data_IF_109980390531
#
_entry.id   IF_109980390531
#
_cell.length_a   1.000
_cell.length_b   1.000
_cell.length_c   1.000
_cell.angle_alpha   90.00
_cell.angle_beta   90.00
_cell.angle_gamma   90.00
#
_symmetry.space_group_name_H-M   'P 1'
#
loop_
_entity.id
_entity.type
_entity.pdbx_description
1 polymer ?
#
# COMPACT_ATOMS: atom_id res chain seq x y z
N UNK A 1 5.04 -7.96 8.41
CA UNK A 1 5.83 -9.08 8.69
C UNK A 1 6.04 -9.34 9.94
N UNK A 2 5.95 -7.55 10.41
CA UNK A 2 7.17 -8.02 12.02
C UNK A 2 5.99 -8.97 13.12
N UNK A 3 4.82 -9.24 12.93
CA UNK A 3 3.88 -9.93 13.23
C UNK A 3 4.60 -11.52 13.36
N UNK A 4 4.37 -11.63 12.32
CA UNK A 4 4.51 -13.23 12.49
C UNK A 4 5.51 -13.70 12.75
N UNK A 5 6.79 -12.56 12.56
CA UNK A 5 8.14 -12.98 12.89
C UNK A 5 8.38 -13.03 14.26
N UNK A 6 7.62 -11.88 15.25
CA UNK A 6 7.87 -12.04 17.09
C UNK A 6 7.36 -13.45 16.98
N UNK A 7 6.25 -13.65 16.52
CA UNK A 7 5.54 -15.08 17.03
C UNK A 7 6.61 -16.11 16.43
N UNK A 8 6.94 -16.22 15.60
CA UNK A 8 7.67 -16.98 14.81
C UNK A 8 9.15 -17.24 16.07
N UNK A 9 9.98 -16.42 16.13
CA UNK A 9 10.95 -16.24 17.35
C UNK A 9 10.50 -16.81 18.56
N UNK A 10 9.42 -16.34 19.11
CA UNK A 10 8.97 -16.80 20.29
C UNK A 10 8.96 -18.24 20.23
N UNK A 11 8.08 -18.73 19.58
CA UNK A 11 8.24 -20.59 19.37
C UNK A 11 9.41 -20.68 19.59
N UNK A 12 10.62 -20.27 18.70
CA UNK A 12 11.55 -20.37 18.26
C UNK A 12 12.57 -21.01 19.87
N UNK A 13 12.58 -19.84 20.42
CA UNK A 13 13.23 -19.52 21.71
C UNK A 13 12.65 -20.78 22.68
N UNK A 14 11.14 -20.62 22.77
CA UNK A 14 10.21 -21.47 24.07
C UNK A 14 11.16 -22.71 23.22
N UNK A 15 11.02 -23.22 22.39
CA UNK A 15 11.27 -24.82 21.38
C UNK A 15 12.68 -25.29 22.20
N UNK A 16 13.73 -24.01 21.99
CA UNK A 16 15.14 -24.31 22.43
C UNK A 16 15.06 -24.45 23.86
N UNK A 17 14.54 -23.88 24.43
CA UNK A 17 14.19 -24.05 26.20
C UNK A 17 13.96 -25.24 26.53
N UNK A 18 12.86 -25.58 25.82
CA UNK A 18 12.17 -27.23 26.31
C UNK A 18 13.40 -28.31 25.68
N UNK A 19 14.37 -28.33 24.75
CA UNK A 19 15.38 -28.85 24.14
C UNK A 19 16.71 -28.60 25.59
N UNK A 20 16.84 -27.91 25.80
CA UNK A 20 17.97 -27.61 26.61
C UNK A 20 17.15 -28.32 28.38
N UNK A 21 16.00 -28.43 28.50
CA UNK A 21 15.70 -29.28 29.44
C UNK A 21 15.53 -30.58 29.45
N UNK A 22 15.66 -31.15 28.46
CA UNK A 22 15.47 -32.97 27.52
C UNK A 22 16.26 -33.94 28.87
N UNK A 23 15.80 -34.57 29.40
CA UNK A 23 17.03 -35.76 30.25
C UNK A 23 17.93 -36.51 29.04
N UNK A 24 19.04 -36.52 29.21
CA UNK A 24 19.53 -37.05 28.45
C UNK A 24 20.11 -38.58 29.16
N UNK A 25 19.56 -39.02 29.92
CA UNK A 25 20.26 -40.03 30.75
C UNK A 25 19.03 -41.24 30.68
N UNK A 26 20.11 -42.64 31.05
CA UNK A 26 18.92 -43.84 31.18
C UNK A 26 19.67 -44.27 32.37
N UNK A 27 18.17 -44.61 33.06
CA UNK A 27 19.09 -45.76 34.30
C UNK A 27 19.58 -47.23 33.86
N UNK A 28 20.97 -47.70 34.47
CA UNK A 28 21.12 -49.00 34.16
C UNK A 28 20.98 -49.91 35.25
N UNK A 29 20.74 -51.17 34.98
CA UNK A 29 20.25 -52.37 36.10
C UNK A 29 20.99 -51.73 37.68
N UNK A 30 22.35 -51.52 37.50
CA UNK A 30 22.92 -51.40 38.94
C UNK A 30 22.60 -49.35 39.79
N UNK A 31 21.59 -49.29 39.50
CA UNK A 31 21.06 -47.61 39.86
C UNK A 31 21.94 -46.60 39.64
N UNK A 32 23.11 -47.02 38.73
CA UNK A 32 23.11 -45.51 38.36
C UNK A 32 22.69 -45.06 36.96
N UNK A 33 22.49 -43.88 36.99
CA UNK A 33 22.14 -43.33 35.30
C UNK A 33 23.32 -42.53 34.53
N UNK A 34 23.39 -43.54 33.02
CA UNK A 34 24.30 -42.96 32.19
C UNK A 34 24.17 -42.17 31.31
N UNK A 35 24.55 -41.22 30.64
CA UNK A 35 24.69 -40.38 29.70
C UNK A 35 24.30 -41.38 28.23
N UNK A 36 23.15 -40.86 27.30
CA UNK A 36 22.88 -42.14 26.25
C UNK A 36 23.45 -41.07 25.15
N UNK A 37 24.72 -41.52 24.52
CA UNK A 37 24.77 -40.94 23.20
C UNK A 37 23.31 -40.09 21.85
N UNK A 38 22.41 -41.37 22.03
CA UNK A 38 21.57 -41.35 20.78
C UNK A 38 20.20 -40.11 21.61
N UNK A 39 20.49 -40.38 22.29
CA UNK A 39 19.40 -38.89 23.53
C UNK A 39 20.18 -38.06 23.93
N UNK A 40 21.67 -38.00 23.84
CA UNK A 40 22.25 -36.15 23.43
C UNK A 40 22.53 -35.84 22.29
N UNK A 41 22.56 -36.47 21.19
CA UNK A 41 22.31 -36.53 19.60
C UNK A 41 20.91 -35.96 19.27
N UNK A 42 19.71 -36.33 19.68
CA UNK A 42 18.14 -35.94 19.77
C UNK A 42 18.33 -34.47 20.37
N UNK A 43 19.04 -34.49 22.10
CA UNK A 43 18.72 -33.09 22.50
C UNK A 43 19.02 -31.98 21.08
N UNK A 44 20.89 -32.39 20.47
CA UNK A 44 21.51 -31.36 19.36
C UNK A 44 20.55 -30.98 18.36
N UNK A 45 19.73 -32.07 18.11
CA UNK A 45 19.01 -31.68 16.98
C UNK A 45 17.43 -31.17 16.85
N UNK A 46 17.05 -31.02 18.37
CA UNK A 46 16.11 -30.47 18.64
C UNK A 46 16.74 -29.02 18.74
N UNK A 47 17.57 -28.86 19.47
CA UNK A 47 18.55 -27.48 19.91
C UNK A 47 18.83 -26.48 18.27
N UNK A 48 19.45 -27.16 17.27
CA UNK A 48 19.12 -26.88 15.82
C UNK A 48 18.22 -26.60 15.33
N UNK A 49 17.09 -26.99 15.60
CA UNK A 49 15.68 -26.61 14.31
C UNK A 49 15.59 -25.51 15.58
N UNK A 50 15.33 -25.19 16.93
CA UNK A 50 14.96 -24.37 17.59
C UNK A 50 15.76 -23.06 17.29
N UNK A 51 17.09 -23.44 17.16
CA UNK A 51 17.94 -22.12 16.67
C UNK A 51 18.13 -21.43 15.26
N UNK A 52 17.51 -22.35 14.05
CA UNK A 52 17.23 -22.20 12.41
C UNK A 52 16.06 -21.29 12.48
N UNK A 53 14.79 -21.67 13.82
CA UNK A 53 13.78 -21.17 14.11
C UNK A 53 13.98 -19.58 14.17
N UNK A 54 14.24 -19.77 15.07
CA UNK A 54 14.60 -18.63 16.29
C UNK A 54 15.20 -17.28 14.88
N UNK A 55 16.15 -18.10 14.22
CA UNK A 55 16.96 -17.21 13.79
C UNK A 55 16.08 -16.32 12.65
N UNK A 56 15.61 -17.55 11.94
CA UNK A 56 14.50 -16.77 10.66
C UNK A 56 13.24 -15.95 11.17
N UNK A 57 12.55 -15.73 12.25
CA UNK A 57 11.76 -14.77 12.80
C UNK A 57 12.28 -13.67 13.78
N UNK A 58 14.05 -13.94 14.03
CA UNK A 58 15.09 -12.74 14.08
C UNK A 58 15.22 -11.94 12.76
N UNK A 59 15.66 -13.03 11.66
CA UNK A 59 15.23 -11.99 10.19
C UNK A 59 14.29 -11.22 9.42
N UNK A 60 13.10 -11.91 10.16
CA UNK A 60 11.54 -11.14 9.82
C UNK A 60 11.39 -10.08 10.64
N UNK A 61 12.07 -10.11 11.78
CA UNK A 61 11.34 -8.79 12.29
C UNK A 61 12.19 -7.69 12.01
N UNK A 62 13.88 -8.01 11.98
CA UNK A 62 14.77 -7.11 11.57
C UNK A 62 14.57 -6.23 10.31
N UNK A 63 14.34 -7.38 8.99
CA UNK A 63 13.98 -7.29 7.69
C UNK A 63 12.59 -6.58 7.37
N UNK A 64 11.68 -7.09 8.62
CA UNK A 64 9.87 -6.48 7.75
C UNK A 64 9.97 -5.50 8.39
N UNK A 65 10.87 -4.61 8.06
CA UNK A 65 10.21 -3.10 7.50
C UNK A 65 8.96 -3.37 6.92
N UNK A 66 7.97 -2.07 7.19
CA UNK A 66 7.34 -1.50 6.37
C UNK A 66 7.73 -0.40 5.60
N UNK A 67 7.92 -0.42 4.04
CA UNK A 67 8.69 0.53 3.27
C UNK A 67 7.97 1.61 3.44
N UNK A 68 8.19 2.72 4.43
CA UNK A 68 7.65 3.81 4.29
C UNK A 68 8.00 4.43 3.45
N UNK A 69 7.49 4.53 2.22
CA UNK A 69 7.55 5.61 0.92
C UNK A 69 6.65 6.67 1.61
N UNK A 70 7.80 7.59 2.13
CA UNK A 70 7.12 9.13 2.66
C UNK A 70 6.11 9.25 2.12
N UNK A 71 4.89 9.88 2.45
CA UNK A 71 3.56 10.18 1.49
C UNK A 71 4.56 11.53 0.64
N UNK A 72 4.77 11.52 -0.93
CA UNK A 72 5.68 12.45 -1.72
C UNK A 72 6.55 12.20 -2.39
N UNK A 73 7.24 10.94 -1.77
CA UNK A 73 8.28 10.30 -2.64
C UNK A 73 8.03 10.16 -3.94
N UNK A 74 8.65 10.38 -4.97
CA UNK A 74 8.38 9.74 -6.20
C UNK A 74 9.70 8.91 -6.80
N UNK A 75 9.04 8.17 -8.22
CA UNK A 75 10.04 7.43 -8.89
C UNK A 75 11.05 8.52 -10.21
N UNK A 76 12.22 8.77 -10.41
CA UNK A 76 12.55 9.25 -11.59
C UNK A 76 12.53 8.61 -12.10
N UNK A 77 11.27 8.82 -13.65
CA UNK A 77 11.15 9.00 -14.96
C UNK A 77 12.32 8.30 -15.55
N UNK A 78 13.61 7.93 -15.59
CA UNK A 78 14.74 7.59 -16.37
C UNK A 78 15.41 6.71 -15.56
N UNK A 79 15.51 6.47 -14.51
CA UNK A 79 16.39 5.34 -13.41
C UNK A 79 15.19 4.85 -12.68
N UNK A 80 14.55 5.33 -12.14
CA UNK A 80 13.41 4.45 -11.15
C UNK A 80 13.71 5.03 -9.52
N UNK A 81 15.15 5.80 -9.36
CA UNK A 81 15.52 6.01 -8.21
C UNK A 81 14.49 7.27 -7.69
N UNK A 82 14.41 6.94 -6.22
CA UNK A 82 13.78 7.92 -5.15
C UNK A 82 14.18 9.18 -5.05
N UNK A 83 13.17 9.94 -6.04
CA UNK A 83 13.43 11.68 -5.57
C UNK A 83 12.36 12.27 -5.12
N UNK A 84 12.66 13.86 -5.21
CA UNK A 84 10.96 13.99 -4.24
C UNK A 84 10.47 14.78 -5.61
N UNK A 85 9.36 15.15 -5.08
CA UNK A 85 8.35 15.62 -6.21
C UNK A 85 8.85 17.04 -6.77
N UNK A 86 9.35 18.07 -6.02
CA UNK A 86 9.92 18.98 -6.67
C UNK A 86 11.22 19.02 -7.01
N UNK A 87 11.69 18.06 -7.61
CA UNK A 87 13.09 17.54 -8.19
C UNK A 87 13.17 18.48 -9.34
N UNK A 88 14.24 19.35 -9.88
CA UNK A 88 14.17 20.02 -11.53
C UNK A 88 15.28 18.53 -12.13
N UNK A 89 16.30 18.12 -10.75
CA UNK A 89 17.12 17.07 -11.79
C UNK A 89 17.44 15.92 -10.92
N UNK A 90 17.39 14.61 -11.74
CA UNK A 90 17.80 13.43 -10.65
C UNK A 90 19.04 13.73 -10.05
N UNK A 91 19.39 12.92 -8.77
CA UNK A 91 20.78 13.31 -8.76
C UNK A 91 21.38 11.76 -8.78
N UNK A 92 20.83 10.60 -8.85
CA UNK A 92 21.41 9.50 -9.32
C UNK A 92 21.79 9.37 -11.23
N UNK A 93 20.80 9.31 -12.08
CA UNK A 93 20.88 9.78 -13.24
C UNK A 93 21.81 10.95 -14.41
N UNK A 94 21.40 11.87 -13.21
CA UNK A 94 21.67 13.29 -13.75
C UNK A 94 20.46 14.00 -14.88
N UNK A 95 19.51 13.10 -15.28
CA UNK A 95 18.66 13.74 -16.05
C UNK A 95 17.74 14.89 -15.49
N UNK A 96 16.98 15.82 -16.31
CA UNK A 96 16.10 16.21 -15.71
C UNK A 96 14.58 16.00 -15.91
N UNK A 97 14.18 16.59 -14.94
CA UNK A 97 12.99 14.68 -14.37
C UNK A 97 11.52 16.27 -14.77
N UNK A 98 12.01 17.59 -14.60
CA UNK A 98 10.53 18.54 -14.35
C UNK A 98 9.45 18.60 -15.28
N UNK A 99 10.21 18.48 -16.73
CA UNK A 99 9.03 18.41 -17.53
C UNK A 99 8.50 17.27 -17.46
N UNK A 100 8.70 16.26 -17.55
CA UNK A 100 8.07 14.28 -17.81
C UNK A 100 7.33 14.29 -15.80
N UNK A 101 7.83 14.97 -15.00
CA UNK A 101 7.06 14.86 -14.01
C UNK A 101 5.90 16.02 -14.21
N UNK A 102 5.77 16.69 -14.62
CA UNK A 102 4.81 17.68 -14.92
C UNK A 102 3.59 17.60 -15.76
N UNK A 103 3.83 16.15 -16.81
CA UNK A 103 3.37 15.90 -17.84
C UNK A 103 2.18 14.60 -17.33
N UNK A 104 3.23 13.87 -16.06
CA UNK A 104 2.42 12.71 -15.58
C UNK A 104 1.70 13.23 -14.85
N UNK A 105 1.69 14.84 -14.10
CA UNK A 105 1.02 14.60 -12.17
C UNK A 105 -0.37 14.98 -13.83
N UNK A 106 0.16 15.86 -15.16
CA UNK A 106 -1.44 16.30 -15.73
C UNK A 106 -2.16 15.21 -16.22
N UNK A 107 -1.65 13.97 -16.77
CA UNK A 107 -2.31 13.22 -17.40
C UNK A 107 -2.59 11.95 -16.20
N UNK A 108 -2.18 11.93 -14.89
CA UNK A 108 -2.47 11.39 -13.76
C UNK A 108 -4.10 12.34 -13.19
N UNK A 109 -4.80 13.25 -13.34
CA UNK A 109 -5.90 14.08 -12.96
C UNK A 109 -7.01 13.15 -12.39
N UNK A 110 -6.97 12.99 -11.43
CA UNK A 110 -8.58 12.44 -10.80
C UNK A 110 -10.09 13.42 -10.38
N UNK A 111 -11.02 13.33 -11.12
CA UNK A 111 -12.12 13.99 -10.59
C UNK A 111 -12.15 13.86 -8.83
N UNK A 112 -11.57 12.98 -8.41
CA UNK A 112 -11.94 13.19 -6.89
C UNK A 112 -11.09 14.00 -6.20
N UNK A 113 -10.01 14.46 -6.68
CA UNK A 113 -9.29 15.32 -5.93
C UNK A 113 -9.88 16.63 -6.16
N UNK A 114 -10.41 16.65 -6.88
CA UNK A 114 -11.21 18.69 -6.49
C UNK A 114 -11.78 18.41 -5.63
N UNK A 115 -11.95 19.75 -5.10
CA UNK A 115 -13.19 20.12 -3.92
C UNK A 115 -14.36 19.30 -3.51
N UNK A 116 -15.09 18.98 -3.11
CA UNK A 116 -16.39 18.48 -3.17
C UNK A 116 -17.13 19.77 -2.83
N UNK A 117 -16.79 20.48 -2.12
CA UNK A 117 -18.04 21.94 -2.53
C UNK A 117 -17.21 23.00 -3.47
N UNK A 118 -16.71 22.48 -4.04
CA UNK A 118 -16.65 23.05 -5.77
C UNK A 118 -18.00 22.94 -6.46
N UNK A 119 -18.32 21.73 -6.13
CA UNK A 119 -19.56 21.12 -7.10
C UNK A 119 -21.24 21.88 -7.07
N UNK A 120 -21.07 22.41 -5.59
CA UNK A 120 -22.53 22.94 -5.55
C UNK A 120 -22.35 24.52 -4.98
N UNK A 121 -23.69 25.33 -5.24
CA UNK A 121 -23.84 26.20 -4.76
C UNK A 121 -24.89 26.29 -3.64
N UNK A 122 -24.57 27.20 -2.88
CA UNK A 122 -25.43 26.88 -1.43
C UNK A 122 -26.44 27.75 -1.23
N UNK A 123 -27.92 27.71 -1.67
CA UNK A 123 -28.83 28.97 -1.88
C UNK A 123 -29.25 29.00 -0.88
N UNK A 124 -30.45 30.00 -0.64
CA UNK A 124 -31.69 30.09 0.77
C UNK A 124 -31.97 29.32 1.26
N UNK A 125 -32.10 28.53 -0.44
CA UNK A 125 -33.43 26.99 0.19
C UNK A 125 -32.27 26.18 -0.78
N UNK A 126 -32.17 25.15 0.10
CA UNK A 126 -31.38 23.99 -0.94
C UNK A 126 -30.12 24.22 -1.73
N UNK A 127 -29.61 23.67 -2.34
CA UNK A 127 -28.49 23.51 -3.24
C UNK A 127 -28.68 23.53 -4.95
N UNK A 128 -27.53 23.93 -5.76
CA UNK A 128 -27.42 24.06 -7.17
C UNK A 128 -26.33 23.60 -7.65
N UNK A 129 -26.21 22.57 -8.48
CA UNK A 129 -25.10 22.18 -8.98
C UNK A 129 -24.49 23.58 -10.07
N UNK A 130 -22.81 23.40 -9.36
CA UNK A 130 -22.14 24.59 -9.99
C UNK A 130 -21.46 23.91 -11.07
N UNK A 131 -22.90 23.70 -12.29
CA UNK A 131 -22.43 23.07 -13.86
C UNK A 131 -20.69 23.67 -14.69
N UNK A 132 -20.33 24.80 -14.12
CA UNK A 132 -19.22 25.17 -14.27
C UNK A 132 -18.15 24.48 -14.25
N UNK A 133 -18.10 23.95 -12.46
CA UNK A 133 -17.41 23.21 -12.12
C UNK A 133 -17.25 21.91 -12.67
N UNK A 134 -18.57 21.42 -12.88
CA UNK A 134 -18.70 20.16 -13.29
C UNK A 134 -18.38 19.79 -14.84
N UNK A 135 -18.12 20.73 -16.11
CA UNK A 135 -17.51 20.96 -17.03
C UNK A 135 -16.31 21.17 -17.13
N UNK A 136 -15.67 22.31 -16.27
CA UNK A 136 -13.93 22.06 -15.86
C UNK A 136 -13.76 20.57 -15.96
N UNK A 137 -14.10 20.29 -14.94
CA UNK A 137 -13.65 18.59 -14.29
C UNK A 137 -13.77 17.57 -15.78
N UNK A 138 -14.96 17.35 -16.64
CA UNK A 138 -14.75 17.10 -17.45
C UNK A 138 -14.18 17.28 -19.00
N UNK A 139 -13.98 18.87 -19.22
CA UNK A 139 -12.27 18.93 -19.95
C UNK A 139 -11.26 18.30 -19.24
N UNK A 140 -10.96 18.24 -18.09
CA UNK A 140 -9.90 18.09 -17.64
C UNK A 140 -9.59 16.25 -17.69
N UNK A 141 -10.89 15.67 -17.46
CA UNK A 141 -11.19 14.23 -18.08
C UNK A 141 -10.38 13.89 -19.35
N UNK A 142 -10.72 15.02 -20.47
CA UNK A 142 -10.93 14.76 -21.93
C UNK A 142 -9.42 14.86 -22.02
N UNK A 143 -8.60 16.51 -21.62
CA UNK A 143 -7.32 16.38 -21.98
C UNK A 143 -6.63 15.41 -20.69
N UNK A 144 -6.79 14.84 -20.04
CA UNK A 144 -6.09 13.80 -19.57
C UNK A 144 -6.07 11.94 -20.28
N UNK A 145 -6.82 11.88 -21.01
CA UNK A 145 -7.43 11.08 -22.20
C UNK A 145 -7.68 11.02 -23.63
N UNK A 146 -6.45 11.91 -24.01
CA UNK A 146 -6.72 12.11 -25.43
C UNK A 146 -6.84 10.87 -26.48
N UNK A 147 -7.93 10.91 -26.88
CA UNK A 147 -8.57 10.16 -28.22
C UNK A 147 -8.84 8.72 -27.64
N UNK A 148 -9.37 8.71 -26.43
CA UNK A 148 -10.02 8.09 -25.49
C UNK A 148 -11.45 7.88 -25.80
N UNK A 149 -12.45 7.06 -26.13
CA UNK A 149 -13.72 6.63 -26.02
C UNK A 149 -14.41 7.27 -25.36
N UNK A 150 -15.39 7.87 -25.14
CA UNK A 150 -16.58 8.37 -24.17
C UNK A 150 -17.06 6.97 -23.34
N UNK A 151 -17.33 6.07 -23.69
CA UNK A 151 -17.44 5.02 -22.65
C UNK A 151 -16.65 4.18 -22.13
N UNK A 152 -15.59 4.75 -22.40
CA UNK A 152 -14.21 3.82 -21.85
C UNK A 152 -13.87 5.15 -20.74
N UNK A 153 -13.76 6.45 -20.75
CA UNK A 153 -14.02 7.00 -19.62
C UNK A 153 -15.03 6.96 -18.79
N UNK A 154 -16.23 7.09 -18.85
CA UNK A 154 -16.77 6.61 -18.02
C UNK A 154 -16.77 5.36 -16.85
N UNK A 155 -16.35 4.52 -17.71
CA UNK A 155 -16.17 3.24 -17.08
C UNK A 155 -14.40 3.62 -16.01
N UNK A 156 -14.02 3.85 -16.66
CA UNK A 156 -12.53 4.20 -15.88
C UNK A 156 -12.40 5.47 -14.40
N UNK A 157 -13.65 6.38 -14.94
CA UNK A 157 -13.85 7.19 -14.01
C UNK A 157 -15.15 7.03 -13.06
N UNK A 158 -15.81 5.30 -13.27
CA UNK A 158 -16.78 5.31 -12.13
C UNK A 158 -16.89 5.22 -10.66
N UNK A 159 -16.11 4.88 -10.25
CA UNK A 159 -15.57 5.11 -8.70
C UNK A 159 -15.55 6.00 -8.04
N UNK A 160 -14.60 7.09 -8.86
CA UNK A 160 -14.36 8.58 -8.60
C UNK A 160 -15.89 9.36 -8.78
N UNK A 161 -16.15 9.13 -9.82
CA UNK A 161 -17.61 9.76 -9.78
C UNK A 161 -18.57 9.40 -8.97
N UNK A 162 -18.96 8.32 -8.30
CA UNK A 162 -19.56 7.49 -7.63
C UNK A 162 -19.36 8.37 -6.03
N UNK A 163 -18.06 8.13 -5.82
CA UNK A 163 -17.29 8.82 -4.85
C UNK A 163 -17.82 10.00 -4.15
N UNK A 164 -18.06 11.38 -5.50
CA UNK A 164 -18.16 12.47 -5.44
C UNK A 164 -19.91 12.15 -5.04
N UNK A 165 -20.41 11.51 -5.80
CA UNK A 165 -21.93 11.99 -5.58
C UNK A 165 -22.51 11.32 -4.60
N UNK A 166 -21.28 10.45 -4.05
CA UNK A 166 -21.63 10.06 -2.30
C UNK A 166 -21.62 11.01 -1.71
N UNK A 167 -20.47 12.12 -1.83
CA UNK A 167 -20.20 13.33 -0.37
C UNK A 167 -21.20 14.30 -1.50
N UNK A 168 -21.97 14.54 -2.05
CA UNK A 168 -22.53 15.86 -2.45
C UNK A 168 -24.02 16.07 -1.63
N UNK A 169 -24.82 17.00 -1.56
CA UNK A 169 -26.00 17.28 -1.06
C UNK A 169 -27.14 16.10 -1.81
N UNK A 170 -27.68 15.46 -0.49
CA UNK A 170 -28.83 14.31 -1.62
C UNK A 170 -29.41 14.90 -2.88
N UNK A 171 -30.04 16.23 -2.76
CA UNK A 171 -30.55 16.77 -3.25
C UNK A 171 -30.43 16.94 -4.75
N UNK A 172 -28.87 17.42 -4.96
CA UNK A 172 -28.49 17.34 -6.34
C UNK A 172 -27.23 16.08 -6.76
N UNK A 173 -27.84 14.90 -6.19
CA UNK A 173 -26.87 14.29 -6.77
C UNK A 173 -27.17 13.77 -7.97
N UNK A 174 -27.96 13.39 -7.94
CA UNK A 174 -28.96 12.42 -9.52
C UNK A 174 -28.40 13.89 -10.70
N UNK A 175 -28.74 14.88 -10.65
CA UNK A 175 -28.85 16.26 -11.11
C UNK A 175 -27.07 16.45 -11.33
N UNK A 176 -26.19 16.26 -10.86
CA UNK A 176 -25.02 15.93 -11.30
C UNK A 176 -24.23 15.23 -12.00
N UNK A 177 -24.70 13.95 -11.75
CA UNK A 177 -24.60 12.75 -12.71
C UNK A 177 -24.96 13.09 -14.08
N UNK A 178 -26.16 13.26 -13.89
CA UNK A 178 -26.49 14.06 -15.21
C UNK A 178 -25.74 14.41 -16.34
N UNK A 179 -25.62 16.35 -15.51
CA UNK A 179 -24.54 17.03 -16.04
C UNK A 179 -23.63 16.22 -16.37
N UNK A 180 -22.84 15.48 -15.85
CA UNK A 180 -21.61 14.65 -16.18
C UNK A 180 -21.45 14.13 -17.04
N UNK A 181 -22.43 13.28 -17.46
CA UNK A 181 -23.12 12.36 -18.70
C UNK A 181 -22.91 13.34 -19.83
N UNK A 182 -24.21 14.59 -19.85
CA UNK A 182 -24.18 15.68 -20.87
C UNK A 182 -22.74 16.22 -21.50
N UNK A 183 -21.62 16.30 -20.33
CA UNK A 183 -20.94 17.07 -20.71
C UNK A 183 -19.98 16.49 -21.00
N UNK A 184 -19.82 14.64 -20.99
CA UNK A 184 -19.31 13.93 -21.70
C UNK A 184 -19.58 13.42 -22.98
N UNK A 185 -20.90 13.56 -22.99
CA UNK A 185 -21.11 13.50 -24.50
C UNK A 185 -21.62 11.99 -24.84
N UNK A 186 -22.54 11.63 -23.40
CA UNK A 186 -23.42 10.09 -23.17
C UNK A 186 -25.03 10.73 -23.28
#
# INVERSE_FOLDING_TARGET
MKGLGCFLLAIGLVWIFIAFNMDVSVATGYGDRVNNIGLIASRQNHILLGAFISFCGLMMVIFGGRNQQTEGDVKCPYCAEIIRPDAIKCKHCGSDVQAKMQEEKKNSFRPIDMPIESFFIRRKVGFDVNEDNVRSMVEKIKIANPNVDNSLIINKYKDDIRSIRAKLPPQIRDEFYEKYKHWIGE
#
